data_IF_311562732476
#
_entry.id   IF_311562732476
#
_cell.length_a   1.000
_cell.length_b   1.000
_cell.length_c   1.000
_cell.angle_alpha   90.00
_cell.angle_beta   90.00
_cell.angle_gamma   90.00
#
_symmetry.space_group_name_H-M   'P 1'
#
loop_
_entity.id
_entity.type
_entity.pdbx_description
1 polymer ?
#
# COMPACT_ATOMS: atom_id res chain seq x y z
N UNK A 1 23.68 18.49 8.90
CA UNK A 1 22.51 18.04 8.55
C UNK A 1 20.95 18.42 9.27
N UNK A 2 20.55 19.29 9.36
CA UNK A 2 18.94 19.86 9.45
C UNK A 2 18.34 18.51 9.69
N UNK A 3 17.66 17.63 10.36
CA UNK A 3 16.33 16.86 10.39
C UNK A 3 15.58 17.17 10.11
N UNK A 4 14.97 17.38 8.70
CA UNK A 4 13.76 18.38 8.50
C UNK A 4 12.26 17.54 8.77
N UNK A 5 11.56 18.42 9.56
CA UNK A 5 10.77 17.58 10.41
C UNK A 5 9.75 16.86 9.61
N UNK A 6 9.96 15.28 9.83
CA UNK A 6 9.41 14.51 9.63
C UNK A 6 7.94 14.39 10.42
N UNK A 7 6.97 13.85 9.81
CA UNK A 7 5.47 13.73 10.76
C UNK A 7 5.75 12.74 11.53
N UNK A 8 6.12 12.34 12.77
CA UNK A 8 5.66 11.28 13.50
C UNK A 8 4.41 11.55 14.43
N UNK A 9 3.69 10.45 14.40
CA UNK A 9 2.24 10.70 15.08
C UNK A 9 1.41 9.75 14.69
N UNK A 10 0.29 9.08 15.81
CA UNK A 10 -0.81 8.10 14.96
C UNK A 10 -2.43 9.15 15.30
N UNK A 11 -2.26 10.18 16.44
CA UNK A 11 -3.35 10.42 16.54
C UNK A 11 -3.32 12.12 16.43
N UNK A 12 -4.46 12.14 16.78
CA UNK A 12 -5.45 13.27 15.94
C UNK A 12 -5.12 14.60 16.03
N UNK A 13 -4.46 14.56 17.86
CA UNK A 13 -4.15 15.98 18.23
C UNK A 13 -2.73 16.50 17.58
N UNK A 14 -1.80 15.35 18.18
CA UNK A 14 -0.45 15.91 17.00
C UNK A 14 -0.51 16.02 15.55
N UNK A 15 -1.44 15.63 15.11
CA UNK A 15 -1.90 16.02 13.55
C UNK A 15 -2.32 17.24 13.63
N UNK A 16 -3.46 17.86 14.04
CA UNK A 16 -4.21 19.29 14.28
C UNK A 16 -3.27 20.22 14.89
N UNK A 17 -2.51 19.83 15.44
CA UNK A 17 -1.35 21.24 15.86
C UNK A 17 0.16 21.06 15.15
N UNK A 18 0.49 20.16 14.06
CA UNK A 18 1.41 20.40 12.66
C UNK A 18 0.57 21.11 11.78
N UNK A 19 -0.45 20.28 11.30
CA UNK A 19 -1.37 20.92 10.38
C UNK A 19 -2.91 21.96 10.63
N UNK A 20 -2.58 22.72 10.76
CA UNK A 20 -3.89 23.40 10.82
C UNK A 20 -4.66 24.37 9.70
N UNK A 21 -3.92 24.54 8.87
CA UNK A 21 -4.77 25.25 7.62
C UNK A 21 -3.76 24.72 5.97
N UNK A 22 -4.51 25.26 5.21
CA UNK A 22 -3.86 24.60 4.08
C UNK A 22 -2.02 24.69 3.46
N UNK A 23 -1.43 26.23 4.28
CA UNK A 23 -0.56 26.84 3.91
C UNK A 23 0.33 25.94 4.80
N UNK A 24 -0.22 25.32 5.95
CA UNK A 24 1.11 23.94 6.13
C UNK A 24 1.47 22.84 5.50
N UNK A 25 -0.32 22.51 5.06
CA UNK A 25 -0.02 21.29 3.99
C UNK A 25 1.35 21.51 2.87
N UNK A 26 0.90 22.86 2.66
CA UNK A 26 1.89 23.00 0.93
C UNK A 26 3.42 23.24 1.53
N UNK A 27 3.72 23.62 2.89
CA UNK A 27 5.03 23.43 3.48
C UNK A 27 5.82 22.00 3.46
N UNK A 28 4.73 21.24 3.77
CA UNK A 28 5.28 20.09 4.33
C UNK A 28 5.33 19.85 2.77
N UNK A 29 4.55 19.67 1.83
CA UNK A 29 4.88 19.10 0.84
C UNK A 29 6.25 19.43 0.22
N UNK A 30 6.29 21.18 -0.05
CA UNK A 30 7.49 21.71 -0.26
C UNK A 30 8.98 21.43 0.17
N UNK A 31 8.71 20.65 1.34
CA UNK A 31 10.24 20.48 2.15
C UNK A 31 10.21 18.89 1.61
N UNK A 32 9.18 17.74 1.88
CA UNK A 32 9.31 16.63 0.64
C UNK A 32 10.29 16.28 -0.91
N UNK A 33 9.39 17.78 -1.31
CA UNK A 33 9.39 17.67 -2.66
C UNK A 33 10.66 17.80 -3.21
N UNK A 34 11.24 18.96 -2.54
CA UNK A 34 13.02 19.31 -2.37
C UNK A 34 13.84 18.78 -1.61
N UNK A 35 13.55 17.76 -0.78
CA UNK A 35 14.48 17.25 -0.03
C UNK A 35 15.25 17.35 -0.30
N UNK A 36 15.87 16.87 -1.85
CA UNK A 36 17.38 16.48 -2.62
C UNK A 36 17.57 17.75 -3.21
N UNK A 37 17.12 18.77 -2.75
CA UNK A 37 17.45 20.21 -3.68
C UNK A 37 16.21 20.13 -5.44
N UNK A 38 16.29 21.32 -5.78
CA UNK A 38 15.61 21.39 -6.82
C UNK A 38 15.96 21.21 -7.64
N UNK A 39 15.18 20.99 -8.94
CA UNK A 39 15.31 20.91 -10.33
C UNK A 39 14.74 20.75 -11.16
N UNK A 40 14.81 22.18 -11.94
CA UNK A 40 13.63 22.46 -12.88
C UNK A 40 13.03 21.43 -13.74
N UNK A 41 12.15 21.21 -13.69
CA UNK A 41 11.60 20.19 -14.42
C UNK A 41 11.24 20.66 -16.05
N UNK A 42 11.70 21.74 -16.37
CA UNK A 42 11.26 22.27 -17.89
C UNK A 42 13.14 22.08 -18.46
N UNK A 43 13.69 22.35 -18.09
CA UNK A 43 15.35 22.62 -18.29
C UNK A 43 15.84 22.22 -17.45
N UNK A 44 16.05 21.47 -16.66
CA UNK A 44 17.18 20.90 -15.72
C UNK A 44 18.17 21.41 -15.18
N UNK A 45 17.84 22.79 -14.70
CA UNK A 45 18.13 23.99 -13.87
C UNK A 45 18.44 23.75 -12.58
N UNK A 46 19.53 23.41 -11.40
CA UNK A 46 19.11 23.14 -10.19
C UNK A 46 18.77 24.72 -9.50
N UNK A 47 19.43 26.23 -10.13
CA UNK A 47 18.88 27.59 -8.75
C UNK A 47 17.74 27.96 -9.05
N UNK A 48 17.26 28.18 -8.16
CA UNK A 48 15.46 29.00 -8.15
C UNK A 48 15.76 30.39 -6.64
N UNK A 49 14.81 31.02 -6.98
CA UNK A 49 14.11 31.83 -6.34
C UNK A 49 12.79 31.55 -5.95
N UNK A 50 12.29 32.61 -4.85
CA UNK A 50 10.73 32.14 -4.12
C UNK A 50 9.85 32.44 -5.48
N UNK A 51 8.73 31.16 -5.64
CA UNK A 51 7.70 32.01 -6.80
C UNK A 51 6.61 32.67 -6.50
N UNK A 52 6.06 32.92 -7.29
CA UNK A 52 4.24 33.45 -7.10
C UNK A 52 3.37 33.03 -6.07
N UNK A 53 3.38 31.83 -6.09
CA UNK A 53 2.11 31.42 -4.78
C UNK A 53 3.10 30.48 -3.48
N UNK A 54 2.91 30.95 -2.39
CA UNK A 54 2.97 30.09 -1.39
C UNK A 54 3.95 28.86 -1.57
N UNK A 55 5.60 28.88 -0.85
CA UNK A 55 6.16 27.70 -0.83
C UNK A 55 6.20 26.85 -2.40
N UNK A 56 6.28 27.45 -3.40
CA UNK A 56 6.40 27.80 -4.84
C UNK A 56 7.96 27.69 -5.33
N UNK A 57 8.21 27.26 -5.67
CA UNK A 57 9.93 27.28 -6.59
C UNK A 57 9.58 28.00 -8.11
N UNK A 58 10.78 28.56 -7.98
CA UNK A 58 10.68 29.68 -9.68
C UNK A 58 11.86 29.27 -10.26
N UNK A 59 12.55 28.89 -11.27
CA UNK A 59 13.20 28.57 -11.65
C UNK A 59 14.60 29.93 -12.49
N UNK A 60 15.25 30.10 -12.03
CA UNK A 60 16.49 31.11 -12.35
C UNK A 60 16.41 31.41 -14.06
N UNK A 61 16.84 30.32 -14.66
CA UNK A 61 16.80 30.24 -15.74
C UNK A 61 15.83 30.17 -17.06
N UNK A 62 14.70 29.64 -17.21
CA UNK A 62 13.75 29.51 -17.74
C UNK A 62 12.54 30.29 -17.30
N UNK A 63 11.98 30.20 -15.71
CA UNK A 63 11.30 31.19 -15.32
C UNK A 63 9.93 30.27 -14.95
N UNK A 64 9.95 28.83 -15.09
CA UNK A 64 9.08 28.00 -14.67
C UNK A 64 9.01 28.08 -13.34
N UNK A 65 7.79 28.41 -12.72
CA UNK A 65 6.92 28.51 -11.37
C UNK A 65 6.28 27.06 -11.22
N UNK A 66 6.84 26.61 -10.60
CA UNK A 66 6.58 24.95 -9.93
C UNK A 66 6.37 25.08 -8.21
N UNK A 67 4.68 24.42 -8.16
CA UNK A 67 4.34 24.30 -6.63
C UNK A 67 4.16 23.59 -6.23
N UNK A 68 4.55 22.99 -5.14
CA UNK A 68 4.56 21.59 -4.05
C UNK A 68 3.63 20.99 -4.64
N UNK A 69 2.42 21.18 -5.53
CA UNK A 69 1.75 20.19 -5.70
C UNK A 69 1.78 19.26 -7.28
N UNK A 70 2.23 20.10 -7.69
CA UNK A 70 3.03 19.76 -9.34
C UNK A 70 3.45 18.69 -9.48
N UNK A 71 3.01 17.98 -10.35
CA UNK A 71 3.09 16.40 -10.83
C UNK A 71 3.17 15.16 -9.13
N UNK A 72 2.37 15.40 -8.39
CA UNK A 72 2.19 14.89 -7.18
C UNK A 72 0.97 14.70 -7.30
N UNK A 73 0.72 13.59 -6.24
CA UNK A 73 -0.85 12.87 -6.40
C UNK A 73 -1.55 14.48 -5.63
N UNK A 74 -1.32 15.32 -5.51
CA UNK A 74 -1.86 16.48 -4.68
C UNK A 74 -2.34 17.54 -5.83
N UNK A 75 -1.84 17.07 -7.40
CA UNK A 75 -1.90 18.08 -8.27
C UNK A 75 -3.48 18.36 -8.92
N UNK A 76 -4.15 18.84 -9.08
CA UNK A 76 -5.12 19.84 -9.30
C UNK A 76 -6.93 18.94 -8.65
N UNK A 77 -6.38 18.85 -7.51
CA UNK A 77 -7.45 18.71 -6.18
C UNK A 77 -8.73 19.50 -6.41
N UNK A 78 -9.71 18.95 -6.24
CA UNK A 78 -11.52 19.36 -6.42
C UNK A 78 -11.52 19.84 -4.92
N UNK A 79 -11.07 19.57 -3.77
CA UNK A 79 -11.25 19.36 -2.18
C UNK A 79 -9.79 20.53 -1.86
N UNK A 80 -10.27 21.41 -0.61
CA UNK A 80 -8.91 21.37 0.24
C UNK A 80 -7.88 20.49 0.80
N UNK A 81 -6.62 20.77 0.72
CA UNK A 81 -5.59 20.30 0.70
C UNK A 81 -5.40 19.37 2.14
N UNK A 82 -5.75 20.50 3.02
CA UNK A 82 -5.75 20.02 4.33
C UNK A 82 -6.70 18.63 4.58
N UNK A 83 -8.13 19.13 3.91
CA UNK A 83 -8.96 17.92 4.04
C UNK A 83 -8.12 16.58 3.34
N UNK A 84 -7.41 16.62 2.17
CA UNK A 84 -6.63 15.29 1.53
C UNK A 84 -5.49 14.94 2.53
N UNK A 85 -4.90 15.64 3.49
CA UNK A 85 -4.14 15.42 4.36
C UNK A 85 -4.78 14.73 5.66
N UNK A 86 -5.72 15.11 6.00
CA UNK A 86 -7.04 14.39 6.98
C UNK A 86 -7.35 12.76 6.40
N UNK A 87 -7.69 12.66 5.16
CA UNK A 87 -8.18 11.70 4.78
C UNK A 87 -6.54 10.84 4.57
N UNK A 88 -5.76 10.93 3.95
CA UNK A 88 -4.33 10.31 4.01
C UNK A 88 -3.98 10.10 5.27
N UNK A 89 -4.11 10.75 6.27
CA UNK A 89 -3.53 10.17 7.45
C UNK A 89 -4.89 9.18 8.55
N UNK A 90 -6.24 9.73 8.08
CA UNK A 90 -7.44 8.76 8.44
C UNK A 90 -6.78 7.38 7.80
N UNK A 91 -6.75 6.78 6.86
CA UNK A 91 -6.29 5.55 6.21
C UNK A 91 -5.23 5.14 6.22
N UNK A 92 -4.31 5.68 6.58
CA UNK A 92 -2.98 5.43 7.32
C UNK A 92 -3.10 5.13 8.27
N UNK A 93 -3.33 5.24 9.17
CA UNK A 93 -3.15 5.29 10.89
C UNK A 93 -4.28 4.50 11.59
N UNK A 94 -5.25 4.62 10.69
CA UNK A 94 -6.51 4.03 11.19
C UNK A 94 -6.17 2.43 11.31
N UNK A 95 -5.85 1.39 12.27
CA UNK A 95 -6.01 -0.23 12.48
C UNK A 95 -6.86 -0.68 11.15
N UNK A 96 -8.18 -0.59 11.46
CA UNK A 96 -9.29 -0.65 10.34
C UNK A 96 -9.47 0.17 8.91
N UNK A 97 -8.47 1.19 8.64
CA UNK A 97 -9.44 2.13 7.40
C UNK A 97 -10.29 2.36 7.67
N UNK A 98 -10.79 3.40 6.61
CA UNK A 98 -11.75 4.10 6.71
C UNK A 98 -12.82 3.67 5.52
N UNK A 99 -14.50 3.21 5.19
CA UNK A 99 -14.23 3.54 3.82
C UNK A 99 -14.94 5.00 3.36
N UNK A 100 -14.97 5.01 2.04
CA UNK A 100 -15.81 5.93 1.29
C UNK A 100 -16.69 6.72 2.10
N UNK A 101 -17.54 5.94 2.11
CA UNK A 101 -18.87 6.59 3.52
C UNK A 101 -18.52 7.74 4.37
N UNK A 102 -17.82 6.69 5.25
CA UNK A 102 -16.90 6.93 6.17
C UNK A 102 -16.50 8.65 6.42
N UNK A 103 -15.55 8.21 5.19
CA UNK A 103 -14.79 9.45 4.82
C UNK A 103 -15.91 10.64 3.87
N UNK A 104 -17.00 10.26 3.78
CA UNK A 104 -18.03 11.16 3.41
C UNK A 104 -18.49 12.11 3.98
N UNK A 105 -18.83 11.31 5.06
CA UNK A 105 -20.03 12.10 6.18
C UNK A 105 -18.98 13.03 6.99
N UNK A 106 -17.62 12.11 7.43
CA UNK A 106 -16.47 12.93 8.24
C UNK A 106 -15.81 14.45 7.29
N UNK A 107 -15.90 14.43 5.85
CA UNK A 107 -15.32 15.34 5.34
C UNK A 107 -16.45 16.31 5.03
N UNK A 108 -18.07 15.96 4.80
CA UNK A 108 -18.57 16.87 4.15
C UNK A 108 -18.48 16.81 2.60
N UNK A 109 -17.52 15.69 1.95
CA UNK A 109 -17.13 15.44 0.62
C UNK A 109 -18.45 14.77 -0.68
N UNK A 110 -18.58 14.46 -1.51
CA UNK A 110 -19.59 13.54 -2.13
C UNK A 110 -18.73 12.40 -1.97
N UNK A 111 -19.73 11.65 -1.38
CA UNK A 111 -18.54 10.02 -1.51
C UNK A 111 -18.16 9.25 -2.31
N UNK A 112 -18.47 9.96 -3.92
CA UNK A 112 -17.80 9.80 -5.06
C UNK A 112 -16.28 9.97 -5.49
N UNK A 113 -16.76 11.78 -4.81
CA UNK A 113 -14.68 11.59 -4.40
C UNK A 113 -13.98 11.62 -3.30
N UNK A 114 -14.25 10.79 -2.55
CA UNK A 114 -13.78 10.42 -1.25
C UNK A 114 -13.55 9.08 -2.16
N UNK A 115 -14.18 8.28 -2.66
CA UNK A 115 -13.47 6.84 -3.08
C UNK A 115 -12.65 7.21 -4.25
N UNK A 116 -12.74 8.00 -4.92
CA UNK A 116 -11.60 8.07 -5.60
C UNK A 116 -10.20 8.75 -5.59
N UNK A 117 -11.18 9.05 -4.65
CA UNK A 117 -9.35 9.51 -4.27
C UNK A 117 -8.65 8.12 -3.09
N UNK A 118 -9.44 7.69 -2.80
CA UNK A 118 -8.83 6.65 -1.72
C UNK A 118 -8.74 5.91 -2.95
N UNK A 119 -8.71 5.38 -4.20
CA UNK A 119 -8.72 4.67 -4.15
C UNK A 119 -6.62 4.94 -5.26
N UNK A 120 -6.94 6.26 -5.54
CA UNK A 120 -5.67 6.76 -5.70
C UNK A 120 -4.31 6.56 -4.64
N UNK A 121 -4.70 6.89 -3.34
CA UNK A 121 -3.85 6.62 -2.23
C UNK A 121 -3.54 5.01 -2.00
N UNK A 122 -4.59 3.88 -2.27
CA UNK A 122 -4.34 2.68 -2.55
C UNK A 122 -2.96 2.39 -3.17
N UNK A 123 -3.20 2.72 -4.93
CA UNK A 123 -2.64 2.75 -5.42
C UNK A 123 -1.49 2.83 -5.28
N UNK A 124 -0.79 4.06 -4.48
CA UNK A 124 0.27 4.74 -3.80
C UNK A 124 0.71 3.38 -3.01
N UNK A 125 0.02 2.74 -2.11
CA UNK A 125 0.32 2.06 -1.06
C UNK A 125 0.91 0.81 -1.46
N UNK A 126 0.97 0.52 -2.81
CA UNK A 126 1.79 -1.14 -3.81
C UNK A 126 3.14 -0.98 -3.13
N UNK A 127 3.62 -2.38 -2.84
CA UNK A 127 5.04 -2.20 -2.33
C UNK A 127 6.12 -1.89 -3.64
N UNK A 128 7.48 -1.27 -2.64
CA UNK A 128 8.03 -0.91 -3.58
C UNK A 128 9.06 -1.88 -4.02
N UNK A 129 8.58 -3.50 -3.75
CA UNK A 129 9.88 -4.29 -3.98
C UNK A 129 11.09 -4.25 -3.25
N UNK A 130 11.61 -2.98 -2.58
CA UNK A 130 12.82 -3.12 -2.34
C UNK A 130 13.20 -3.99 -0.91
N UNK A 131 12.24 -4.88 -0.65
CA UNK A 131 12.28 -5.58 0.96
C UNK A 131 11.99 -6.78 0.86
N UNK A 132 12.02 -8.30 -0.25
CA UNK A 132 11.78 -9.13 0.02
C UNK A 132 11.69 -10.04 1.36
N UNK A 133 10.81 -10.57 1.09
CA UNK A 133 10.45 -11.95 2.61
C UNK A 133 11.92 -12.62 2.61
N UNK A 134 12.43 -12.76 3.59
CA UNK A 134 13.28 -13.57 3.90
C UNK A 134 13.19 -14.34 4.99
N UNK A 135 14.25 -15.16 5.72
CA UNK A 135 14.00 -16.44 6.48
C UNK A 135 13.07 -17.62 6.24
N UNK A 136 12.09 -18.03 7.49
CA UNK A 136 11.11 -18.68 7.17
C UNK A 136 9.89 -17.94 6.61
N UNK A 137 9.52 -18.46 5.15
CA UNK A 137 8.39 -18.27 4.42
C UNK A 137 7.03 -19.16 4.27
N UNK A 138 6.07 -18.85 4.87
CA UNK A 138 4.45 -19.81 4.16
C UNK A 138 4.23 -19.00 3.44
N UNK A 139 3.29 -19.74 2.21
CA UNK A 139 2.98 -19.47 1.08
C UNK A 139 1.64 -20.26 0.81
N UNK A 140 0.52 -20.03 0.43
CA UNK A 140 -0.77 -20.24 -0.27
C UNK A 140 -1.00 -19.41 -0.97
N UNK A 141 -2.54 -19.92 -1.54
CA UNK A 141 -3.26 -19.17 -2.45
C UNK A 141 -4.98 -19.61 -1.70
N UNK A 142 -5.87 -18.27 -2.23
CA UNK A 142 -7.01 -18.69 -1.34
C UNK A 142 -7.57 -17.99 -2.16
N UNK A 143 -9.32 -17.41 -1.91
CA UNK A 143 -10.53 -17.28 -2.58
C UNK A 143 -11.01 -16.28 -1.85
N UNK A 144 -11.06 -14.86 -2.36
CA UNK A 144 -12.94 -14.10 -1.95
C UNK A 144 -13.44 -14.22 -2.82
N UNK A 145 -14.60 -14.47 -2.63
CA UNK A 145 -16.55 -14.17 -3.08
C UNK A 145 -17.00 -15.01 -2.54
N UNK A 146 -18.42 -14.87 -3.02
CA UNK A 146 -19.54 -16.16 -2.32
C UNK A 146 -19.60 -17.33 -2.70
N UNK A 147 -20.37 -18.21 -2.36
CA UNK A 147 -20.37 -19.24 -2.49
C UNK A 147 -21.62 -19.28 -4.06
N UNK A 148 -20.67 -20.28 -5.29
CA UNK A 148 -21.76 -19.98 -6.35
C UNK A 148 -22.34 -21.51 -6.13
N UNK A 149 -23.64 -21.66 -6.59
CA UNK A 149 -24.26 -22.51 -6.60
C UNK A 149 -24.00 -23.42 -7.91
N UNK A 150 -24.07 -24.70 -7.72
CA UNK A 150 -23.49 -26.07 -8.79
C UNK A 150 -21.93 -25.77 -8.98
N UNK A 151 -20.76 -24.88 -8.52
CA UNK A 151 -19.23 -25.56 -8.64
C UNK A 151 -18.54 -25.21 -7.23
N UNK A 152 -17.74 -26.33 -7.46
CA UNK A 152 -16.82 -27.19 -5.95
C UNK A 152 -15.06 -26.11 -6.47
N UNK A 153 -14.86 -25.93 -5.50
CA UNK A 153 -13.39 -25.89 -5.98
C UNK A 153 -12.95 -24.62 -6.42
N UNK A 154 -11.85 -24.59 -7.05
CA UNK A 154 -11.21 -22.79 -7.82
C UNK A 154 -12.02 -22.81 -9.03
N UNK A 155 -13.02 -22.84 -8.83
CA UNK A 155 -13.82 -22.12 -10.41
C UNK A 155 -13.62 -20.92 -10.87
N UNK A 156 -13.43 -20.59 -12.38
CA UNK A 156 -13.33 -19.46 -12.76
C UNK A 156 -14.50 -18.35 -13.02
N UNK A 157 -15.46 -18.50 -11.82
CA UNK A 157 -16.67 -17.84 -11.59
C UNK A 157 -15.79 -16.43 -11.51
N UNK A 158 -17.21 -15.46 -10.20
CA UNK A 158 -17.00 -14.32 -9.84
C UNK A 158 -15.49 -14.19 -8.55
N UNK A 159 -15.08 -15.27 -8.21
CA UNK A 159 -14.32 -15.82 -7.45
C UNK A 159 -12.75 -14.83 -7.60
N UNK A 160 -12.18 -14.48 -6.94
CA UNK A 160 -10.98 -13.73 -7.19
C UNK A 160 -9.99 -14.97 -6.54
N UNK A 161 -8.82 -15.31 -6.88
CA UNK A 161 -8.15 -15.95 -6.46
C UNK A 161 -6.35 -15.04 -5.75
N UNK A 162 -6.22 -15.49 -4.75
CA UNK A 162 -5.19 -14.17 -4.37
C UNK A 162 -4.41 -15.18 -4.01
N UNK A 163 -2.80 -14.58 -4.23
CA UNK A 163 -1.68 -15.81 -3.40
C UNK A 163 -0.80 -14.96 -2.33
N UNK A 164 -0.34 -15.21 -1.44
CA UNK A 164 -0.12 -14.77 -0.33
C UNK A 164 1.42 -15.65 0.33
N UNK A 165 1.80 -14.54 0.66
CA UNK A 165 3.12 -14.83 1.28
C UNK A 165 3.41 -14.30 2.40
N UNK A 166 3.96 -15.07 3.79
CA UNK A 166 4.19 -14.25 5.33
C UNK A 166 5.15 -15.23 5.57
N UNK A 167 6.01 -13.96 6.61
CA UNK A 167 7.09 -14.34 6.88
C UNK A 167 6.89 -15.08 8.43
N UNK A 168 7.11 -15.79 8.74
CA UNK A 168 7.01 -16.42 10.20
C UNK A 168 8.79 -16.19 11.09
N UNK A 169 8.24 -15.67 12.30
CA UNK A 169 9.52 -15.16 13.18
C UNK A 169 9.21 -16.04 14.47
N UNK A 170 10.42 -16.05 15.33
CA UNK A 170 9.91 -16.60 16.44
C UNK A 170 9.01 -16.62 17.13
N UNK A 171 8.98 -15.14 17.26
CA UNK A 171 7.89 -14.21 18.47
C UNK A 171 6.54 -14.41 17.49
N UNK A 172 6.34 -15.07 16.37
CA UNK A 172 5.12 -15.02 15.50
C UNK A 172 5.08 -14.63 13.86
N UNK A 173 4.57 -13.36 13.56
CA UNK A 173 4.78 -12.80 12.15
C UNK A 173 5.37 -11.71 11.76
N UNK A 174 6.28 -12.01 10.89
CA UNK A 174 6.72 -10.47 10.09
C UNK A 174 6.34 -10.33 9.07
N UNK A 175 6.24 -10.03 7.95
CA UNK A 175 5.70 -9.23 6.69
C UNK A 175 5.21 -9.95 6.07
N UNK A 176 4.05 -9.45 5.09
CA UNK A 176 3.19 -10.41 4.16
C UNK A 176 3.45 -9.51 3.00
N UNK A 177 2.83 -10.38 1.69
CA UNK A 177 2.88 -9.14 0.45
C UNK A 177 1.67 -10.73 -0.03
N UNK A 178 0.32 -9.95 -0.80
CA UNK A 178 -0.28 -10.61 -1.44
C UNK A 178 -0.72 -9.96 -2.86
N UNK A 179 -0.76 -10.62 -3.56
CA UNK A 179 -1.41 -10.59 -5.25
C UNK A 179 -2.57 -11.23 -5.72
N UNK A 180 -3.08 -10.47 -6.57
CA UNK A 180 -4.21 -11.01 -7.16
C UNK A 180 -3.70 -11.92 -8.59
N UNK A 181 -4.37 -13.27 -8.73
CA UNK A 181 -3.59 -14.22 -9.95
C UNK A 181 -4.83 -14.68 -9.85
N UNK A 182 -4.50 -14.89 -11.76
CA UNK A 182 -5.66 -15.03 -12.67
C UNK A 182 -5.68 -17.18 -12.47
N UNK A 183 -4.60 -17.60 -11.98
CA UNK A 183 -4.97 -19.23 -11.78
C UNK A 183 -3.36 -19.76 -10.95
N UNK A 184 -3.88 -21.00 -10.13
CA UNK A 184 -2.45 -21.03 -9.34
C UNK A 184 -1.76 -22.12 -10.25
N UNK A 185 -1.25 -21.59 -11.47
CA UNK A 185 0.42 -21.87 -12.34
C UNK A 185 1.35 -21.74 -11.97
N UNK A 186 2.30 -22.67 -11.77
CA UNK A 186 3.77 -22.44 -11.44
C UNK A 186 4.05 -21.21 -12.16
N UNK A 187 3.63 -20.60 -13.43
CA UNK A 187 4.22 -19.47 -13.93
C UNK A 187 3.19 -17.96 -13.05
N UNK A 188 2.22 -18.18 -12.60
CA UNK A 188 1.68 -17.13 -11.77
C UNK A 188 1.99 -16.81 -10.35
N UNK A 189 2.18 -18.37 -9.45
CA UNK A 189 3.03 -18.82 -8.17
C UNK A 189 4.49 -17.82 -8.15
N UNK A 190 4.89 -18.38 -9.95
CA UNK A 190 6.70 -18.19 -9.22
C UNK A 190 7.05 -16.62 -9.67
N UNK A 191 5.96 -15.74 -10.75
CA UNK A 191 6.18 -14.76 -10.74
C UNK A 191 5.93 -13.68 -9.39
N UNK A 192 4.97 -14.04 -8.80
CA UNK A 192 4.51 -13.66 -7.51
C UNK A 192 5.77 -14.08 -6.50
N UNK A 193 6.18 -14.99 -6.50
CA UNK A 193 7.17 -15.37 -5.08
C UNK A 193 8.89 -14.70 -5.78
N UNK A 194 9.27 -14.61 -6.96
CA UNK A 194 10.38 -13.75 -7.56
C UNK A 194 9.94 -12.54 -7.19
N UNK A 195 9.17 -12.24 -7.32
CA UNK A 195 8.93 -10.56 -6.75
C UNK A 195 9.36 -10.57 -5.32
N UNK A 196 8.57 -11.39 -4.20
CA UNK A 196 8.03 -10.66 -2.88
C UNK A 196 8.88 -12.03 -2.22
N UNK A 197 9.80 -12.95 -2.40
CA UNK A 197 10.58 -13.89 -1.58
C UNK A 197 12.03 -13.66 -1.82
N UNK A 198 12.68 -13.73 -1.03
CA UNK A 198 14.45 -13.89 -1.08
C UNK A 198 14.54 -15.30 -1.57
N UNK A 199 15.23 -15.59 -3.03
CA UNK A 199 15.72 -16.92 -3.10
C UNK A 199 16.49 -18.03 -2.11
N UNK A 200 16.89 -17.36 -1.33
CA UNK A 200 17.78 -17.93 0.01
C UNK A 200 16.28 -18.08 1.16
N UNK A 201 15.64 -18.06 0.74
CA UNK A 201 14.28 -17.85 1.92
C UNK A 201 13.67 -19.55 2.18
N UNK A 202 13.60 -19.99 3.16
CA UNK A 202 13.13 -21.10 3.34
C UNK A 202 11.38 -21.00 3.27
N UNK A 203 11.16 -21.89 1.77
CA UNK A 203 9.76 -21.61 1.37
C UNK A 203 9.49 -22.94 1.59
N UNK A 204 7.87 -22.64 2.70
CA UNK A 204 7.27 -23.82 2.77
C UNK A 204 5.68 -23.16 2.12
N UNK A 205 5.51 -24.39 1.38
CA UNK A 205 4.01 -24.52 0.69
C UNK A 205 3.28 -25.64 0.72
N UNK A 206 1.62 -25.39 0.84
CA UNK A 206 1.07 -26.67 0.54
C UNK A 206 1.19 -27.59 -0.99
N UNK A 207 1.15 -29.24 -0.63
CA UNK A 207 1.67 -29.87 -1.77
C UNK A 207 0.65 -29.88 -3.38
N UNK A 208 0.05 -28.31 -3.38
CA UNK A 208 -0.38 -28.02 -4.37
C UNK A 208 0.51 -28.48 -5.63
N UNK A 209 0.75 -28.79 -6.96
CA UNK A 209 1.23 -29.28 -8.05
C UNK A 209 2.04 -27.91 -8.51
N UNK A 210 1.42 -26.43 -8.90
CA UNK A 210 1.92 -25.80 -9.08
C UNK A 210 3.06 -25.09 -8.24
N UNK A 211 3.44 -25.41 -7.17
CA UNK A 211 4.45 -24.76 -6.44
C UNK A 211 5.65 -26.21 -6.77
N UNK A 212 5.77 -27.44 -7.44
CA UNK A 212 7.10 -28.35 -7.66
C UNK A 212 7.99 -27.88 -8.48
N UNK A 213 7.40 -26.78 -9.98
CA UNK A 213 8.19 -26.62 -10.93
C UNK A 213 9.38 -25.59 -9.96
N UNK A 214 8.92 -24.61 -9.18
CA UNK A 214 9.82 -23.70 -8.42
C UNK A 214 10.31 -24.15 -7.77
N UNK A 215 10.44 -25.48 -7.22
CA UNK A 215 11.78 -25.81 -6.36
C UNK A 215 13.41 -25.61 -7.37
N UNK A 216 13.16 -25.74 -8.88
CA UNK A 216 14.50 -24.70 -9.15
C UNK A 216 14.85 -23.59 -9.25
N UNK A 217 14.12 -22.87 -8.81
CA UNK A 217 14.19 -21.71 -8.25
C UNK A 217 14.50 -21.34 -7.06
N UNK A 218 13.94 -21.72 -6.25
CA UNK A 218 13.79 -21.85 -4.62
C UNK A 218 14.13 -22.97 -4.25
N UNK A 219 15.35 -23.10 -4.03
CA UNK A 219 16.28 -24.79 -3.52
C UNK A 219 16.13 -25.02 -2.12
N UNK A 220 15.24 -24.07 -1.32
CA UNK A 220 14.77 -24.48 -0.04
C UNK A 220 13.21 -24.83 -0.04
N UNK A 221 12.64 -24.90 -0.85
CA UNK A 221 11.44 -24.94 -1.29
C UNK A 221 10.76 -26.29 -0.89
N UNK A 222 10.30 -26.34 0.55
CA UNK A 222 9.53 -27.48 0.98
C UNK A 222 7.85 -27.47 0.62
N UNK A 223 7.53 -28.56 0.49
CA UNK A 223 6.09 -28.77 0.39
C UNK A 223 5.37 -29.50 1.49
N UNK A 224 4.30 -29.14 2.25
CA UNK A 224 4.23 -30.14 3.29
C UNK A 224 2.40 -30.32 3.45
N UNK A 225 2.08 -30.83 3.87
CA UNK A 225 0.61 -31.43 4.02
C UNK A 225 0.10 -30.46 4.43
N UNK A 226 -1.71 -29.99 4.10
CA UNK A 226 -1.68 -28.76 4.53
C UNK A 226 -2.53 -29.30 6.40
N UNK A 227 -2.98 -29.93 6.31
CA UNK A 227 -3.62 -31.33 8.21
C UNK A 227 -4.70 -30.36 8.49
N UNK A 228 -5.53 -29.80 7.91
CA UNK A 228 -6.48 -29.00 8.10
C UNK A 228 -6.18 -27.84 8.36
N UNK A 229 -4.96 -27.14 7.48
CA UNK A 229 -4.62 -26.03 8.11
C UNK A 229 -4.04 -26.26 9.15
N UNK A 230 -3.03 -27.02 10.13
CA UNK A 230 -2.79 -27.19 11.58
C UNK A 230 -1.19 -26.47 11.47
N UNK A 231 -0.73 -26.76 9.60
CA UNK A 231 0.87 -26.54 9.45
C UNK A 231 1.11 -25.41 8.74
N UNK A 232 0.17 -24.62 8.74
CA UNK A 232 -0.26 -22.95 7.96
C UNK A 232 -1.13 -22.07 8.96
N UNK A 233 -1.24 -22.30 10.35
CA UNK A 233 -1.65 -22.00 11.07
C UNK A 233 -1.74 -20.17 11.44
N UNK A 234 -0.83 -19.60 11.31
CA UNK A 234 -0.45 -18.20 11.11
C UNK A 234 -0.33 -17.46 9.87
N UNK A 235 -0.64 -18.49 8.73
CA UNK A 235 -0.68 -18.11 7.31
C UNK A 235 -2.91 -18.18 7.33
N UNK A 236 -3.16 -19.12 7.67
CA UNK A 236 -5.03 -18.77 7.49
C UNK A 236 -5.26 -18.12 8.56
N UNK A 237 -4.80 -17.55 9.95
CA UNK A 237 -5.24 -16.43 10.38
C UNK A 237 -5.29 -15.35 9.93
N UNK A 238 -3.88 -15.03 9.09
CA UNK A 238 -3.69 -13.84 8.34
C UNK A 238 -4.59 -13.97 7.05
N UNK A 239 -5.17 -14.80 6.62
CA UNK A 239 -6.33 -14.90 5.21
C UNK A 239 -7.61 -14.55 5.98
N UNK A 240 -8.05 -15.16 7.32
CA UNK A 240 -9.22 -14.83 7.98
C UNK A 240 -8.95 -13.56 8.35
N UNK A 241 -7.97 -12.42 8.35
CA UNK A 241 -7.84 -11.23 8.82
C UNK A 241 -8.28 -10.25 7.96
N UNK A 242 -7.95 -10.85 6.87
CA UNK A 242 -8.14 -9.89 5.11
C UNK A 242 -9.46 -10.13 4.98
N UNK A 243 -10.04 -11.61 5.27
CA UNK A 243 -11.26 -11.64 4.54
C UNK A 243 -12.36 -11.03 5.61
N UNK A 244 -11.69 -10.83 7.04
CA UNK A 244 -12.93 -10.12 7.57
C UNK A 244 -12.57 -8.23 7.79
N UNK A 245 -11.94 -8.23 7.57
CA UNK A 245 -11.12 -6.15 6.77
C UNK A 245 -11.84 -6.38 5.57
N UNK A 246 -11.85 -7.07 4.45
CA UNK A 246 -12.88 -6.48 3.34
C UNK A 246 -13.58 -6.93 3.67
N UNK A 247 -14.74 -7.61 4.58
CA UNK A 247 -16.24 -8.01 4.62
C UNK A 247 -16.56 -6.54 5.50
N UNK A 248 -15.85 -5.96 6.32
CA UNK A 248 -16.29 -4.77 7.54
C UNK A 248 -15.40 -3.50 6.87
N UNK A 249 -15.02 -3.51 5.28
CA UNK A 249 -14.89 -2.23 5.16
C UNK A 249 -15.22 -2.25 3.60
N UNK A 250 -15.33 -2.73 2.64
CA UNK A 250 -15.53 -3.06 1.04
C UNK A 250 -16.79 -4.32 1.05
N UNK A 251 -18.09 -3.70 1.47
CA UNK A 251 -18.98 -4.84 1.08
C UNK A 251 -19.19 -5.10 0.04
N UNK A 252 -18.57 -4.74 -1.39
CA UNK A 252 -18.57 -5.27 -3.04
C UNK A 252 -17.26 -4.97 -3.59
N UNK A 253 -16.61 -6.06 -3.35
CA UNK A 253 -14.93 -5.79 -4.04
C UNK A 253 -14.96 -6.40 -5.43
N UNK A 254 -14.85 -5.53 -6.66
CA UNK A 254 -14.83 -5.63 -7.72
C UNK A 254 -13.38 -6.20 -7.92
N UNK A 255 -13.41 -7.35 -9.23
CA UNK A 255 -12.08 -7.75 -9.50
C UNK A 255 -10.55 -7.02 -9.93
N UNK A 256 -11.11 -5.23 -10.35
CA UNK A 256 -10.22 -4.22 -10.76
C UNK A 256 -9.86 -3.86 -9.59
N UNK A 257 -10.93 -3.65 -8.51
CA UNK A 257 -10.05 -2.60 -7.40
C UNK A 257 -9.43 -3.86 -6.33
N UNK A 258 -9.71 -5.17 -6.30
CA UNK A 258 -9.09 -6.39 -5.30
C UNK A 258 -7.35 -6.01 -5.02
N UNK A 259 -7.03 -5.60 -6.56
CA UNK A 259 -5.30 -5.69 -5.47
C UNK A 259 -4.84 -4.07 -4.46
N UNK A 260 -5.81 -2.80 -4.93
CA UNK A 260 -5.31 -2.17 -4.62
C UNK A 260 -5.68 -2.07 -2.75
N UNK A 261 -7.25 -3.15 -2.88
CA UNK A 261 -7.21 -2.91 -1.21
C UNK A 261 -6.19 -3.66 -0.69
N UNK A 262 -5.86 -5.09 -1.20
CA UNK A 262 -4.44 -5.70 -0.81
C UNK A 262 -3.62 -4.80 -0.42
N UNK A 263 -3.03 -3.88 -1.37
CA UNK A 263 -2.06 -2.83 -0.97
C UNK A 263 -1.92 -2.53 0.24
N UNK A 264 -3.38 -1.55 0.66
CA UNK A 264 -4.14 -1.03 1.35
C UNK A 264 -3.89 -1.72 2.90
N UNK A 265 -4.24 -2.62 2.72
CA UNK A 265 -3.94 -3.80 3.83
C UNK A 265 -2.55 -4.34 4.16
N UNK A 266 -2.02 -4.71 3.59
CA UNK A 266 0.01 -4.78 3.97
C UNK A 266 0.57 -3.68 4.03
N UNK A 267 0.45 -2.59 3.13
CA UNK A 267 0.95 -1.21 3.54
C UNK A 267 0.84 -1.02 5.06
N UNK A 268 -0.54 -1.11 5.50
CA UNK A 268 -0.18 -0.98 7.06
C UNK A 268 -0.01 -2.19 8.28
N UNK A 269 -0.60 -3.38 7.41
CA UNK A 269 0.14 -4.90 8.31
C UNK A 269 1.51 -4.29 7.97
N UNK A 270 2.27 -4.30 7.34
CA UNK A 270 3.68 -4.46 7.21
C UNK A 270 4.59 -3.07 8.25
N UNK A 271 3.58 -2.29 7.93
CA UNK A 271 4.66 -0.74 9.81
C UNK A 271 3.55 -1.34 10.63
N UNK A 272 3.49 -1.92 11.15
CA UNK A 272 2.68 -2.29 12.29
C UNK A 272 3.48 -1.99 13.58
N UNK A 273 4.34 -2.45 13.54
CA UNK A 273 5.77 -1.97 14.37
C UNK A 273 6.09 -0.34 14.59
N UNK A 274 5.94 0.48 13.37
CA UNK A 274 6.39 1.93 12.87
C UNK A 274 5.59 2.62 12.80
N UNK A 275 4.14 2.55 13.53
CA UNK A 275 3.13 3.28 12.98
C UNK A 275 3.25 4.98 13.13
N UNK A 276 3.98 5.26 13.62
CA UNK A 276 4.40 6.23 13.99
C UNK A 276 4.48 7.35 12.79
N UNK A 277 5.46 6.87 11.63
CA UNK A 277 6.19 6.76 11.01
C UNK A 277 5.53 6.76 9.20
N UNK A 278 4.10 5.82 9.23
CA UNK A 278 3.31 5.55 8.55
C UNK A 278 2.66 6.90 7.33
N UNK A 279 2.26 7.73 8.24
CA UNK A 279 1.66 8.90 7.45
C UNK A 279 3.46 9.57 6.46
N UNK A 280 3.56 9.82 6.99
CA UNK A 280 5.11 10.87 6.20
C UNK A 280 5.50 9.69 5.42
N UNK A 281 5.84 8.14 5.60
CA UNK A 281 6.27 7.17 4.31
C UNK A 281 5.29 7.07 3.27
N UNK A 282 3.57 6.92 3.80
CA UNK A 282 2.67 7.45 2.68
C UNK A 282 2.76 8.62 1.73
N UNK A 283 3.05 9.89 2.63
CA UNK A 283 3.08 11.44 1.64
C UNK A 283 4.22 11.77 0.72
N UNK A 284 5.82 11.05 1.13
CA UNK A 284 7.01 10.23 0.66
C UNK A 284 6.12 9.92 -0.68
N UNK A 285 5.68 8.82 -0.80
CA UNK A 285 4.97 8.18 -2.05
C UNK A 285 4.04 8.61 -2.91
N UNK A 286 3.18 9.51 -2.52
CA UNK A 286 2.54 10.25 -2.88
C UNK A 286 3.06 11.81 -3.39
N UNK A 287 4.43 12.36 -3.22
CA UNK A 287 4.69 13.38 -3.74
C UNK A 287 5.57 12.29 -5.14
N UNK A 288 6.36 11.49 -4.81
CA UNK A 288 7.05 10.99 -5.40
C UNK A 288 6.47 9.52 -7.34
N UNK A 289 5.01 9.61 -6.53
CA UNK A 289 4.28 8.89 -7.79
C UNK A 289 3.37 9.88 -8.85
N UNK A 290 3.91 9.31 -10.34
CA UNK A 290 4.07 9.62 -11.33
C UNK A 290 2.71 9.11 -12.72
#
# INVERSE_FOLDING_TARGET
MSTREKFIGVNSITFNKRFKEDADCYEYLSLIKWENGFVCRKCNYDKHYKGKKPFSKRCLRCKYDESPTTNTMFEKLKFPILIAFHIVFKISTKKKGMSSMELSNEFELRQKTCWTFKQKVQQVMKSSLKSPLTGLVHADEFVIGGPEEGKRGRSKGAKKLIVLALEIVEDGVGRAYAEVIENSSAKELGSFLMKYVSKDAELISDKWKGYTPLKKEFTKLKQVASDEGKNFKELHIHIMNIKGWLRGIHHHCSKEHMQDYLNEYHFRYNRRSNMGTIFDVLMRKMVDFK
#
